data_IF_429999994097
#
_entry.id   IF_429999994097
#
_cell.length_a   1.000
_cell.length_b   1.000
_cell.length_c   1.000
_cell.angle_alpha   90.00
_cell.angle_beta   90.00
_cell.angle_gamma   90.00
#
_symmetry.space_group_name_H-M   'P 1'
#
loop_
_entity.id
_entity.type
_entity.pdbx_description
1 polymer ?
#
# COMPACT_ATOMS: atom_id res chain seq x y z
N UNK A 1 -14.51 18.75 -8.38
CA UNK A 1 -13.09 18.57 -7.92
C UNK A 1 -13.21 18.35 -6.71
N UNK A 2 -13.10 16.93 -6.11
CA UNK A 2 -12.51 15.60 -5.07
C UNK A 2 -11.15 16.28 -4.65
N UNK A 3 -11.00 17.34 -3.54
CA UNK A 3 -10.21 17.45 -2.87
C UNK A 3 -9.97 15.84 -2.45
N UNK A 4 -8.51 15.56 -2.96
CA UNK A 4 -7.52 14.82 -2.19
C UNK A 4 -6.85 15.05 -0.82
N UNK A 5 -7.68 14.27 0.16
CA UNK A 5 -7.31 14.94 1.61
C UNK A 5 -6.52 14.72 1.80
N UNK A 6 -5.03 15.41 2.28
CA UNK A 6 -3.50 15.16 2.34
C UNK A 6 -3.52 14.41 3.52
N UNK A 7 -3.04 13.36 3.79
CA UNK A 7 -2.70 12.28 5.23
C UNK A 7 -1.80 13.29 5.80
N UNK A 8 -1.76 13.46 7.12
CA UNK A 8 -0.77 14.28 7.51
C UNK A 8 0.27 13.21 8.28
N UNK A 9 0.17 11.98 8.18
CA UNK A 9 0.41 11.12 9.03
C UNK A 9 1.33 10.27 8.00
N UNK A 10 1.44 10.29 6.75
CA UNK A 10 2.27 10.25 5.59
C UNK A 10 3.23 11.36 4.79
N UNK A 11 3.88 10.97 4.64
CA UNK A 11 4.89 11.85 3.96
C UNK A 11 4.07 12.03 2.21
N UNK A 12 4.45 13.32 2.11
CA UNK A 12 3.37 14.08 0.56
C UNK A 12 4.56 13.07 -0.29
N UNK A 13 5.51 12.66 -0.59
CA UNK A 13 5.90 12.11 -1.81
C UNK A 13 5.29 10.42 -1.89
N UNK A 14 4.73 9.51 -1.04
CA UNK A 14 4.35 8.78 -1.52
C UNK A 14 3.03 8.51 -0.59
N UNK A 15 2.02 9.67 -0.45
CA UNK A 15 0.37 9.78 -0.89
C UNK A 15 -0.27 9.16 -1.46
N UNK A 16 0.19 9.98 -3.21
CA UNK A 16 -0.59 9.48 -3.99
C UNK A 16 -0.32 7.78 -4.27
N UNK A 17 0.97 7.26 -4.37
CA UNK A 17 1.29 5.83 -4.61
C UNK A 17 -0.08 4.65 -3.74
N UNK A 18 -0.30 5.71 -2.26
CA UNK A 18 -0.55 4.94 -1.18
C UNK A 18 -1.89 4.84 -1.71
N UNK A 19 -2.76 6.20 -2.64
CA UNK A 19 -3.53 6.38 -2.16
C UNK A 19 -4.64 5.47 -3.39
N UNK A 20 -3.66 5.27 -4.74
CA UNK A 20 -3.62 4.14 -5.44
C UNK A 20 -3.91 2.96 -5.22
N UNK A 21 -3.12 2.50 -3.82
CA UNK A 21 -3.07 0.86 -3.74
C UNK A 21 -4.17 0.92 -2.93
N UNK A 22 -4.81 1.51 -2.24
CA UNK A 22 -5.44 1.94 -1.54
C UNK A 22 -6.94 1.87 -2.53
N UNK A 23 -7.09 2.06 -3.37
CA UNK A 23 -8.26 2.29 -4.33
C UNK A 23 -8.59 0.75 -5.02
N UNK A 24 -6.82 0.21 -5.65
CA UNK A 24 -6.75 -1.12 -5.87
C UNK A 24 -7.47 -1.88 -4.60
N UNK A 25 -6.92 -2.19 -3.48
CA UNK A 25 -7.53 -3.10 -2.14
C UNK A 25 -8.75 -3.16 -2.42
N UNK A 26 -9.62 -1.76 -2.41
CA UNK A 26 -10.79 -1.51 -2.51
C UNK A 26 -11.87 -2.29 -3.43
N UNK A 27 -11.36 -2.71 -4.90
CA UNK A 27 -11.76 -3.25 -5.74
C UNK A 27 -11.55 -4.64 -6.11
N UNK A 28 -10.56 -5.22 -5.33
CA UNK A 28 -10.40 -6.45 -5.79
C UNK A 28 -11.11 -7.62 -4.57
N UNK A 29 -11.63 -8.47 -5.46
CA UNK A 29 -12.59 -9.52 -4.99
C UNK A 29 -11.55 -10.95 -4.22
N UNK A 30 -10.99 -11.21 -5.10
CA UNK A 30 -9.50 -12.20 -4.63
C UNK A 30 -8.16 -11.37 -4.35
N UNK A 31 -7.40 -12.64 -3.36
CA UNK A 31 -5.63 -11.98 -3.54
C UNK A 31 -4.81 -12.07 -4.45
N UNK A 32 -5.45 -12.86 -5.19
CA UNK A 32 -4.90 -13.08 -6.84
C UNK A 32 -4.78 -12.00 -7.76
N UNK A 33 -5.83 -10.63 -7.40
CA UNK A 33 -6.21 -9.83 -8.21
C UNK A 33 -5.22 -8.68 -7.91
N UNK A 34 -4.67 -8.78 -6.29
CA UNK A 34 -4.01 -7.80 -6.38
C UNK A 34 -2.73 -8.11 -7.07
N UNK A 35 -2.13 -9.00 -7.76
CA UNK A 35 -0.95 -9.49 -8.33
C UNK A 35 -0.89 -8.85 -9.88
N UNK A 36 -2.00 -8.26 -10.19
CA UNK A 36 -2.48 -7.30 -11.66
C UNK A 36 -2.66 -6.15 -11.45
N UNK A 37 -1.35 -5.32 -10.98
CA UNK A 37 -0.17 -4.95 -11.73
C UNK A 37 1.33 -5.42 -10.90
N UNK A 38 1.99 -5.83 -12.21
CA UNK A 38 3.42 -6.61 -11.47
C UNK A 38 4.07 -5.77 -10.67
N UNK A 39 3.61 -4.39 -10.32
CA UNK A 39 4.62 -3.61 -9.43
C UNK A 39 4.05 -3.62 -8.17
N UNK A 40 3.37 -4.66 -7.91
CA UNK A 40 2.56 -5.14 -6.29
C UNK A 40 3.36 -6.22 -5.96
N UNK A 41 4.20 -5.96 -4.92
CA UNK A 41 5.21 -7.36 -4.05
C UNK A 41 4.66 -7.55 -2.85
N UNK A 42 3.20 -8.09 -3.34
CA UNK A 42 2.98 -9.07 -2.12
C UNK A 42 3.72 -10.04 -0.98
N UNK A 43 3.52 -9.68 -0.22
CA UNK A 43 4.33 -10.50 0.82
C UNK A 43 3.54 -11.35 1.87
N UNK A 44 3.65 -12.48 2.26
CA UNK A 44 3.03 -12.92 3.76
C UNK A 44 3.89 -12.77 4.67
N UNK A 45 2.96 -12.33 5.62
CA UNK A 45 3.26 -11.55 6.74
C UNK A 45 3.74 -13.32 8.09
N UNK A 46 4.38 -13.50 8.93
CA UNK A 46 4.61 -14.45 9.73
C UNK A 46 4.50 -14.22 11.34
N UNK A 47 4.03 -14.85 11.94
CA UNK A 47 3.71 -14.99 13.63
C UNK A 47 2.69 -14.47 13.97
N UNK A 48 2.69 -13.55 14.91
CA UNK A 48 1.44 -12.78 15.24
C UNK A 48 0.67 -12.69 13.82
N UNK A 49 0.56 -11.88 13.00
CA UNK A 49 0.09 -11.29 11.33
C UNK A 49 0.24 -12.76 10.45
N UNK A 50 0.38 -14.04 10.92
CA UNK A 50 -0.10 -14.73 10.45
C UNK A 50 -1.44 -14.95 9.39
N UNK A 51 -1.52 -15.19 8.33
CA UNK A 51 -2.69 -15.00 7.07
C UNK A 51 -3.06 -13.94 6.59
N UNK A 52 -2.09 -12.55 6.95
CA UNK A 52 -1.93 -11.48 6.39
C UNK A 52 -1.13 -10.65 5.45
N UNK A 53 -1.26 -10.13 4.79
CA UNK A 53 -0.37 -9.52 3.79
C UNK A 53 0.06 -8.73 3.76
N UNK A 54 1.52 -8.16 3.08
CA UNK A 54 1.35 -6.76 3.24
C UNK A 54 2.28 -6.23 1.79
N UNK A 55 1.64 -5.42 1.66
CA UNK A 55 2.22 -4.43 -0.45
C UNK A 55 3.17 -3.25 0.26
N UNK A 56 4.40 -3.48 -0.50
CA UNK A 56 5.05 -2.33 -0.36
C UNK A 56 4.71 -1.26 -1.82
N UNK A 57 4.54 -0.13 -0.60
CA UNK A 57 4.34 1.34 -1.28
C UNK A 57 6.07 2.22 -1.99
N UNK A 58 7.31 1.83 -1.00
CA UNK A 58 8.53 2.27 -1.73
C UNK A 58 9.17 1.47 -1.81
N UNK A 59 10.76 1.24 -2.25
CA UNK A 59 12.06 0.29 -1.53
C UNK A 59 12.64 1.10 -0.65
N UNK A 60 12.05 2.27 -0.37
CA UNK A 60 13.17 2.86 0.96
C UNK A 60 12.52 3.00 2.12
N UNK A 61 13.12 2.23 3.37
CA UNK A 61 12.86 2.59 4.68
C UNK A 61 13.61 3.83 5.00
N UNK A 62 12.97 4.94 5.47
CA UNK A 62 13.90 6.10 5.57
C UNK A 62 13.42 5.66 7.33
N UNK A 63 14.29 5.40 8.47
CA UNK A 63 14.00 5.72 9.85
C UNK A 63 13.88 7.60 10.04
N UNK A 64 13.92 8.22 9.37
CA UNK A 64 13.96 9.86 9.87
C UNK A 64 12.76 10.23 9.16
N UNK A 65 12.19 9.61 8.63
CA UNK A 65 10.92 10.17 7.51
C UNK A 65 9.41 10.17 8.27
N UNK A 66 9.44 9.36 9.62
CA UNK A 66 8.31 9.59 10.32
C UNK A 66 8.03 10.47 11.64
#
# INVERSE_FOLDING_TARGET
>A
MHSSSICQKLPLDIQPVSLQKLRMLNWEETLQDLRVPLANRLERLVGDREGQHSIRINDQFNPNKI
#
